data_IF_490490116143
#
_entry.id   IF_490490116143
#
_cell.length_a   1.000
_cell.length_b   1.000
_cell.length_c   1.000
_cell.angle_alpha   90.00
_cell.angle_beta   90.00
_cell.angle_gamma   90.00
#
_symmetry.space_group_name_H-M   'P 1'
#
loop_
_entity.id
_entity.type
_entity.pdbx_description
1 polymer ?
#
# COMPACT_ATOMS: atom_id res chain seq x y z
N UNK A 1 -19.83 -5.99 -5.01
CA UNK A 1 -18.58 -6.00 -5.42
C UNK A 1 -18.20 -5.66 -6.90
N UNK A 2 -17.48 -5.26 -6.73
CA UNK A 2 -16.31 -5.08 -8.30
C UNK A 2 -15.86 -5.98 -8.40
N UNK A 3 -15.27 -6.67 -8.73
CA UNK A 3 -14.10 -7.77 -9.44
C UNK A 3 -13.24 -7.52 -10.32
N UNK A 4 -12.10 -7.01 -10.49
CA UNK A 4 -11.05 -6.67 -10.79
C UNK A 4 -9.92 -7.79 -11.62
N UNK A 5 -9.69 -7.78 -12.41
CA UNK A 5 -8.36 -9.01 -13.03
C UNK A 5 -6.91 -7.97 -12.93
N UNK A 6 -5.94 -8.36 -13.26
CA UNK A 6 -4.82 -7.89 -12.92
C UNK A 6 -4.23 -7.10 -14.00
N UNK A 7 -4.98 -7.21 -15.20
CA UNK A 7 -5.08 -6.71 -16.48
C UNK A 7 -5.47 -5.48 -16.49
N UNK A 8 -6.74 -5.27 -15.35
CA UNK A 8 -7.27 -4.00 -15.09
C UNK A 8 -6.35 -2.76 -14.20
N UNK A 9 -5.49 -3.06 -13.47
CA UNK A 9 -4.31 -2.85 -12.52
C UNK A 9 -2.84 -2.30 -13.08
N UNK A 10 -2.08 -3.66 -14.33
CA UNK A 10 -1.07 -3.46 -14.87
C UNK A 10 -1.17 -2.19 -15.72
N UNK A 11 -2.59 -2.13 -16.69
CA UNK A 11 -1.99 -0.93 -17.45
C UNK A 11 -1.91 0.41 -16.93
N UNK A 12 -2.65 0.95 -16.27
CA UNK A 12 -2.84 1.95 -15.35
C UNK A 12 -1.36 2.36 -14.70
N UNK A 13 -1.14 1.16 -14.22
CA UNK A 13 0.24 1.14 -13.20
C UNK A 13 1.21 1.30 -13.85
N UNK A 14 1.55 0.25 -15.35
CA UNK A 14 2.48 1.29 -16.47
C UNK A 14 2.72 2.50 -16.96
N UNK A 15 1.60 3.04 -17.19
CA UNK A 15 0.92 4.40 -17.33
C UNK A 15 1.53 5.37 -15.96
N UNK A 16 1.37 5.43 -14.74
CA UNK A 16 1.68 5.74 -13.94
C UNK A 16 2.76 6.37 -13.54
N UNK A 17 2.73 7.80 -13.21
CA UNK A 17 4.02 8.61 -13.55
C UNK A 17 4.35 8.90 -11.80
N UNK A 18 5.28 7.71 -11.48
CA UNK A 18 5.96 7.62 -9.93
C UNK A 18 6.97 9.03 -9.86
N UNK A 19 7.27 9.07 -8.67
CA UNK A 19 8.20 10.46 -8.33
C UNK A 19 9.45 9.69 -8.44
N UNK A 20 10.41 10.69 -8.68
CA UNK A 20 11.28 10.25 -9.33
C UNK A 20 12.57 9.82 -7.92
N UNK A 21 13.58 9.11 -8.03
CA UNK A 21 14.77 8.83 -6.76
C UNK A 21 14.12 7.77 -5.64
N UNK A 22 13.01 7.02 -5.90
CA UNK A 22 12.74 5.82 -4.89
C UNK A 22 13.52 4.99 -4.90
N UNK A 23 13.69 4.85 -3.67
CA UNK A 23 15.06 3.97 -3.16
C UNK A 23 14.79 2.64 -3.28
N UNK A 24 13.01 2.61 -2.28
CA UNK A 24 12.27 1.35 -2.20
C UNK A 24 10.92 1.40 -1.92
N UNK A 25 10.68 0.08 -1.64
CA UNK A 25 9.02 0.03 -1.57
C UNK A 25 8.76 -0.54 -0.29
N UNK A 26 7.85 0.04 0.57
CA UNK A 26 7.26 -0.56 1.49
C UNK A 26 5.55 -1.04 1.73
N UNK A 27 5.40 -2.12 1.55
CA UNK A 27 4.03 -2.65 1.64
C UNK A 27 3.64 -2.74 3.19
N UNK A 28 1.93 -2.57 3.03
CA UNK A 28 1.63 -2.53 4.30
C UNK A 28 0.76 -4.00 3.80
N UNK A 29 1.01 -5.36 4.57
CA UNK A 29 0.03 -6.16 4.84
C UNK A 29 -0.99 -6.17 5.69
N UNK A 30 -1.96 -6.94 5.08
CA UNK A 30 -1.54 -7.90 4.62
C UNK A 30 -2.01 -7.50 2.55
N UNK A 31 -3.24 -6.64 2.80
CA UNK A 31 -3.79 -5.88 1.65
C UNK A 31 -2.67 -5.50 0.67
N UNK A 32 -1.81 -4.55 1.03
CA UNK A 32 -1.00 -4.20 0.27
C UNK A 32 -0.05 -4.56 0.14
N UNK A 33 0.63 -6.27 0.33
CA UNK A 33 1.74 -6.88 -0.09
C UNK A 33 1.30 -6.90 -1.74
N UNK A 34 0.74 -7.73 -2.07
CA UNK A 34 0.89 -7.85 -3.84
C UNK A 34 0.81 -6.43 -4.53
N UNK A 35 -0.04 -5.32 -4.12
CA UNK A 35 0.32 -3.81 -4.62
C UNK A 35 1.63 -3.49 -4.54
N UNK A 36 2.50 -3.51 -3.57
CA UNK A 36 3.72 -3.76 -3.22
C UNK A 36 4.77 -3.80 -4.27
N UNK A 37 4.37 -5.20 -4.39
CA UNK A 37 5.53 -6.04 -5.01
C UNK A 37 5.40 -5.76 -6.52
N UNK A 38 3.96 -5.42 -7.03
CA UNK A 38 3.79 -4.71 -8.54
C UNK A 38 4.78 -3.32 -8.54
N UNK A 39 4.43 -2.73 -7.85
CA UNK A 39 5.26 -1.61 -7.59
C UNK A 39 6.44 -1.58 -7.91
N UNK A 40 7.20 -2.35 -6.51
CA UNK A 40 8.82 -2.54 -6.37
C UNK A 40 9.14 -2.74 -7.46
N UNK A 41 8.78 -3.89 -8.47
CA UNK A 41 9.36 -4.71 -9.54
C UNK A 41 9.22 -3.88 -10.75
N UNK A 42 8.12 -2.67 -11.06
CA UNK A 42 8.33 -1.88 -11.90
C UNK A 42 9.41 -0.69 -11.84
N UNK A 43 9.12 -0.85 -10.93
CA UNK A 43 10.34 0.65 -10.63
C UNK A 43 11.81 0.07 -10.47
N UNK A 44 12.11 -1.38 -10.06
CA UNK A 44 13.31 -2.19 -9.98
C UNK A 44 14.22 -1.83 -8.82
N UNK A 45 13.01 -1.62 -7.66
CA UNK A 45 13.61 -1.61 -6.54
C UNK A 45 13.41 -2.38 -5.52
N UNK A 46 14.18 -2.66 -4.44
CA UNK A 46 13.88 -3.41 -3.02
C UNK A 46 12.60 -3.16 -2.29
N UNK A 47 12.10 -4.31 -1.82
CA UNK A 47 10.97 -4.36 -0.67
C UNK A 47 11.28 -4.51 0.43
N UNK A 48 10.10 -4.01 1.24
CA UNK A 48 10.50 -4.10 2.90
C UNK A 48 8.80 -4.32 3.12
N UNK A 49 8.19 -4.96 3.56
CA UNK A 49 6.96 -5.24 4.50
C UNK A 49 6.98 -4.85 5.90
N UNK A 50 5.94 -4.32 6.21
CA UNK A 50 5.09 -3.83 7.41
C UNK A 50 3.79 -4.44 8.05
N UNK A 51 3.41 -5.22 8.72
CA UNK A 51 1.97 -5.77 8.91
C UNK A 51 1.39 -5.02 10.10
N UNK A 52 0.12 -4.33 9.48
CA UNK A 52 -0.60 -4.13 10.91
C UNK A 52 -1.54 -4.89 10.93
N UNK A 53 -2.85 -5.18 12.13
CA UNK A 53 -4.19 -5.32 12.74
C UNK A 53 -5.01 -4.37 12.87
N UNK A 54 -6.02 -3.73 11.69
CA UNK A 54 -6.69 -2.80 12.33
C UNK A 54 -7.92 -3.10 12.22
N UNK A 55 -8.24 -4.12 11.02
CA UNK A 55 -9.82 -4.57 10.71
C UNK A 55 -9.70 -6.18 11.05
N UNK A 56 -10.59 -6.68 11.35
CA UNK A 56 -11.38 -8.01 11.46
C UNK A 56 -11.50 -8.64 10.28
N UNK A 57 -12.30 -10.01 10.05
CA UNK A 57 -12.44 -10.84 9.01
C UNK A 57 -13.43 -9.88 8.42
N UNK A 58 -14.58 -9.45 9.41
CA UNK A 58 -15.49 -8.71 8.66
C UNK A 58 -15.29 -7.30 8.15
N UNK A 59 -14.37 -6.63 8.04
CA UNK A 59 -13.50 -5.79 8.05
C UNK A 59 -14.20 -4.69 8.54
N UNK A 60 -14.35 -4.41 9.97
CA UNK A 60 -14.44 -3.84 11.00
C UNK A 60 -13.03 -3.80 11.52
N UNK A 61 -13.51 -1.88 12.33
CA UNK A 61 -12.07 -2.23 13.07
C UNK A 61 -12.33 -3.26 14.06
N UNK A 62 -10.62 -3.32 14.35
CA UNK A 62 -10.45 -4.31 15.29
C UNK A 62 -9.81 -3.68 16.73
N UNK A 63 -9.28 -2.76 16.68
CA UNK A 63 -9.21 -2.05 17.36
C UNK A 63 -9.09 -0.16 17.06
N UNK A 64 -9.09 0.74 17.97
CA UNK A 64 -9.19 2.33 17.75
C UNK A 64 -7.91 2.58 17.34
N UNK A 65 -6.70 1.85 17.33
CA UNK A 65 -5.75 2.22 16.90
C UNK A 65 -5.27 1.04 15.76
N UNK A 66 -4.78 1.19 14.62
CA UNK A 66 -4.19 0.15 13.73
C UNK A 66 -2.88 -0.78 14.80
N UNK A 67 -2.48 -1.53 14.97
CA UNK A 67 -1.31 -2.30 16.39
C UNK A 67 -0.75 -3.18 14.91
N UNK A 68 0.52 -2.91 15.41
CA UNK A 68 1.85 -3.12 14.35
C UNK A 68 1.83 -4.65 14.57
N UNK A 69 2.08 -5.54 14.20
CA UNK A 69 1.92 -7.26 13.83
C UNK A 69 3.41 -7.67 13.65
N UNK A 70 4.46 -6.81 13.16
CA UNK A 70 5.78 -7.43 12.71
C UNK A 70 6.50 -6.41 13.51
N UNK A 71 8.01 -7.39 12.99
CA UNK A 71 8.96 -5.63 13.31
C UNK A 71 8.69 -5.00 12.53
N UNK A 72 9.48 -3.84 12.72
CA UNK A 72 9.60 -2.51 12.27
C UNK A 72 10.86 -2.96 10.81
N UNK A 73 10.62 -2.87 9.47
CA UNK A 73 11.30 -3.32 8.78
C UNK A 73 13.06 -2.05 8.78
N UNK A 74 14.23 -3.02 8.38
CA UNK A 74 15.25 -2.34 8.50
C UNK A 74 15.19 -1.90 6.41
N UNK A 75 15.10 -0.72 6.77
CA UNK A 75 15.12 0.43 5.61
C UNK A 75 16.83 0.83 4.77
N UNK A 76 17.83 0.32 6.15
CA UNK A 76 19.46 0.36 5.45
C UNK A 76 19.61 1.98 5.25
N UNK A 77 20.13 2.41 3.92
CA UNK A 77 20.55 3.57 3.87
C UNK A 77 19.28 4.63 3.15
N UNK A 78 18.22 3.58 2.60
CA UNK A 78 17.05 4.20 2.10
C UNK A 78 16.85 5.36 2.39
N UNK A 79 16.68 6.46 1.80
CA UNK A 79 16.09 7.99 2.00
C UNK A 79 14.45 8.39 1.16
N UNK A 80 14.06 7.65 0.41
CA UNK A 80 12.43 8.00 -0.22
C UNK A 80 11.92 7.06 -0.76
N UNK A 81 11.07 6.51 -0.01
CA UNK A 81 9.99 5.45 -0.17
C UNK A 81 9.20 5.77 -0.54
N UNK A 82 8.30 4.68 -1.61
CA UNK A 82 6.44 4.56 -1.49
C UNK A 82 6.28 3.92 -0.26
N UNK A 83 4.93 4.23 0.38
CA UNK A 83 4.31 3.36 1.67
C UNK A 83 3.28 3.24 0.73
N UNK A 84 3.45 1.81 0.15
CA UNK A 84 1.85 1.26 -0.69
C UNK A 84 0.75 0.40 0.19
N UNK A 85 -0.48 0.74 0.02
CA UNK A 85 -1.42 -0.30 0.45
C UNK A 85 -2.35 -0.40 -0.53
N UNK A 86 -3.35 -1.44 -0.39
CA UNK A 86 -4.13 -1.83 -1.29
C UNK A 86 -5.41 -0.37 -1.52
N UNK A 87 -5.95 0.14 -0.35
CA UNK A 87 -7.10 0.66 -0.12
C UNK A 87 -6.71 2.01 1.17
N UNK A 88 -7.07 3.03 0.61
CA UNK A 88 -7.13 4.29 1.20
C UNK A 88 -8.39 4.60 1.75
N UNK A 89 -8.87 5.04 2.58
CA UNK A 89 -10.08 5.54 3.14
C UNK A 89 -10.13 6.46 4.02
N UNK A 90 -10.11 6.02 5.85
CA UNK A 90 -9.82 7.19 6.53
C UNK A 90 -8.47 7.32 6.65
N UNK A 91 -7.39 6.47 6.32
CA UNK A 91 -5.46 6.58 5.89
C UNK A 91 -4.92 6.28 7.34
N UNK A 92 -6.25 5.69 8.37
CA UNK A 92 -5.23 5.65 9.56
C UNK A 92 -4.49 4.27 9.37
N UNK A 93 -4.73 2.91 8.34
CA UNK A 93 -3.44 2.27 8.18
C UNK A 93 -2.50 2.26 7.63
N UNK A 94 -2.19 4.01 6.96
CA UNK A 94 -1.21 4.02 6.36
C UNK A 94 -0.47 5.08 7.36
N UNK A 95 -1.37 6.04 8.04
CA UNK A 95 -0.64 7.13 8.62
C UNK A 95 0.03 6.07 10.18
N UNK A 96 -0.48 4.89 10.92
CA UNK A 96 0.39 3.94 11.21
C UNK A 96 1.47 3.71 11.05
N UNK A 97 1.40 2.62 10.12
CA UNK A 97 2.40 2.22 9.12
C UNK A 97 3.48 3.72 9.36
N UNK A 98 3.41 4.87 8.64
CA UNK A 98 4.21 6.15 8.23
C UNK A 98 4.94 6.09 9.79
N UNK A 99 3.95 6.10 10.92
CA UNK A 99 4.55 6.90 12.52
C UNK A 99 5.68 5.86 12.96
N UNK A 100 5.43 4.54 12.84
CA UNK A 100 6.40 3.21 12.78
C UNK A 100 7.48 3.25 11.94
N UNK A 101 7.83 4.20 10.50
CA UNK A 101 9.18 4.48 10.05
C UNK A 101 10.10 5.27 10.52
N UNK A 102 11.11 5.20 10.11
CA UNK A 102 12.26 6.85 10.87
C UNK A 102 11.90 8.13 9.82
N UNK A 103 12.07 9.04 10.90
CA UNK A 103 11.58 10.53 10.31
C UNK A 103 12.24 11.13 9.37
N UNK A 104 13.51 10.72 9.56
CA UNK A 104 14.83 10.84 8.68
C UNK A 104 14.22 10.58 6.90
N UNK A 105 13.40 9.32 6.37
CA UNK A 105 13.18 8.84 5.91
C UNK A 105 11.85 9.68 4.62
N UNK A 106 11.75 10.35 3.66
CA UNK A 106 10.68 10.88 2.73
C UNK A 106 9.97 9.39 2.75
N UNK A 107 8.68 9.68 3.13
CA UNK A 107 7.79 8.92 2.85
C UNK A 107 6.27 9.11 1.85
N UNK A 108 6.38 8.90 0.63
CA UNK A 108 5.19 8.93 -0.05
C UNK A 108 4.16 8.02 -0.32
N UNK A 109 2.68 8.32 -0.20
CA UNK A 109 1.69 7.80 -0.42
C UNK A 109 1.67 6.61 -1.62
N UNK A 110 1.11 5.36 -1.88
CA UNK A 110 0.31 5.25 -2.77
C UNK A 110 -0.19 4.19 -2.83
N UNK A 111 -1.60 3.84 -3.42
CA UNK A 111 -2.38 2.84 -3.03
C UNK A 111 -3.38 2.70 -4.25
N UNK A 112 -3.85 1.35 -4.18
CA UNK A 112 -4.45 1.67 -5.49
C UNK A 112 -5.75 1.70 -5.50
N UNK A 113 -6.43 1.64 -4.27
CA UNK A 113 -8.11 2.38 -4.39
C UNK A 113 -8.09 3.56 -3.45
N UNK A 114 -8.25 4.84 -3.80
CA UNK A 114 -8.59 6.10 -2.95
C UNK A 114 -9.58 6.64 -3.90
N UNK A 115 -9.88 7.90 -2.75
CA UNK A 115 -10.38 9.73 -3.97
C UNK A 115 -8.86 10.05 -3.81
N UNK A 116 -7.82 9.68 -3.83
CA UNK A 116 -6.74 10.66 -3.54
C UNK A 116 -5.97 10.61 -4.54
N UNK A 117 -5.53 12.03 -4.95
CA UNK A 117 -4.69 12.11 -6.13
C UNK A 117 -3.60 10.88 -6.40
N UNK A 118 -2.87 9.91 -5.05
CA UNK A 118 -2.13 9.14 -5.52
C UNK A 118 -3.08 7.21 -5.08
N UNK A 119 -3.95 7.57 -5.74
CA UNK A 119 -4.75 6.16 -5.84
C UNK A 119 -4.39 5.74 -7.09
N UNK A 120 -4.65 4.54 -7.44
CA UNK A 120 -4.19 4.15 -9.30
C UNK A 120 -5.60 4.26 -9.59
N UNK A 121 -6.45 3.61 -8.77
CA UNK A 121 -8.17 3.62 -9.32
C UNK A 121 -8.52 4.30 -8.20
N UNK A 122 -9.43 5.85 -8.98
CA UNK A 122 -9.99 6.74 -7.98
C UNK A 122 -11.90 6.96 -8.58
N UNK A 123 -11.96 6.04 -9.59
CA UNK A 123 -13.16 6.51 -10.25
C UNK A 123 -14.40 5.35 -9.39
N UNK A 124 -14.14 4.15 -8.89
CA UNK A 124 -14.70 3.22 -8.08
C UNK A 124 -15.10 3.54 -6.38
N UNK A 125 -16.55 3.41 -6.32
CA UNK A 125 -17.34 3.57 -5.86
C UNK A 125 -17.45 2.24 -4.93
N UNK A 126 -17.56 1.92 -3.72
CA UNK A 126 -17.61 0.50 -2.72
C UNK A 126 -16.30 -0.17 -2.90
N UNK A 127 -16.36 -1.74 -2.44
CA UNK A 127 -15.82 -2.71 -2.26
C UNK A 127 -15.44 -3.23 -3.57
N UNK A 128 -14.17 -3.27 -4.16
CA UNK A 128 -13.41 -4.04 -5.14
C UNK A 128 -12.91 -5.11 -4.57
N UNK A 129 -12.82 -6.65 -5.54
CA UNK A 129 -12.36 -8.12 -5.60
C UNK A 129 -11.13 -7.99 -6.21
N UNK A 130 -10.11 -8.03 -4.80
CA UNK A 130 -8.38 -7.95 -6.19
C UNK A 130 -8.49 -9.18 -6.77
N UNK A 131 -7.85 -9.33 -7.84
CA UNK A 131 -7.50 -10.71 -8.34
C UNK A 131 -6.57 -11.25 -7.89
N UNK A 132 -6.01 -10.83 -6.24
CA UNK A 132 -5.25 -12.18 -5.80
C UNK A 132 -5.61 -12.33 -4.43
N UNK A 133 -7.12 -12.13 -4.44
CA UNK A 133 -7.95 -12.79 -3.32
C UNK A 133 -8.42 -14.27 -3.95
N UNK A 134 -8.65 -14.96 -3.23
CA UNK A 134 -9.20 -16.74 -3.45
C UNK A 134 -10.47 -17.24 -2.52
N UNK A 135 -11.20 -16.11 -1.67
CA UNK A 135 -11.84 -16.03 -1.01
C UNK A 135 -13.51 -15.41 -2.22
#
# INVERSE_FOLDING_TARGET
>A
MTPLKFEDLSAPLKAWEFPARIDGVVGIASGGVVPAVMVAQQLGVGLRVIALNYRDEANEPRHAEPKLLSEIPDLGDWRRILLVDDVYVSGRSWEAARRHLPEEVEVLPFVFKGKQDFALISDLDGCVRWPWRTD
#
